data_IF_889193292007
#
_entry.id   IF_889193292007
#
_cell.length_a   1.000
_cell.length_b   1.000
_cell.length_c   1.000
_cell.angle_alpha   90.00
_cell.angle_beta   90.00
_cell.angle_gamma   90.00
#
_symmetry.space_group_name_H-M   'P 1'
#
loop_
_entity.id
_entity.type
_entity.pdbx_description
1 polymer ?
#
# COMPACT_ATOMS: atom_id res chain seq x y z
N UNK A 1 -20.40 25.34 -31.98
CA UNK A 1 -19.69 25.63 -30.74
C UNK A 1 -19.05 23.95 -30.69
N UNK A 2 -18.04 23.91 -30.24
CA UNK A 2 -16.67 22.48 -30.31
C UNK A 2 -17.13 22.28 -28.67
N UNK A 3 -17.19 21.34 -28.35
CA UNK A 3 -17.34 20.86 -26.57
C UNK A 3 -15.84 21.00 -26.39
N UNK A 4 -15.44 21.61 -25.45
CA UNK A 4 -13.97 21.37 -24.91
C UNK A 4 -13.86 20.59 -23.96
N UNK A 5 -13.55 19.52 -24.67
CA UNK A 5 -13.11 18.09 -23.35
C UNK A 5 -11.68 18.44 -22.67
N UNK A 6 -12.17 18.51 -21.65
CA UNK A 6 -10.63 19.23 -20.62
C UNK A 6 -10.43 17.47 -19.96
N UNK A 7 -9.28 17.11 -20.22
CA UNK A 7 -8.69 15.95 -19.99
C UNK A 7 -8.38 16.24 -18.76
N UNK A 8 -8.95 14.86 -17.30
CA UNK A 8 -8.98 15.35 -16.14
C UNK A 8 -8.01 13.85 -15.79
N UNK A 9 -6.93 14.10 -14.75
CA UNK A 9 -6.16 12.96 -14.25
C UNK A 9 -6.27 12.96 -12.98
N UNK A 10 -6.82 11.85 -12.60
CA UNK A 10 -6.83 11.80 -11.18
C UNK A 10 -5.30 10.47 -10.64
N UNK A 11 -4.61 11.03 -9.19
CA UNK A 11 -3.82 10.44 -8.98
C UNK A 11 -4.49 9.47 -7.76
N UNK A 12 -4.21 7.82 -8.12
CA UNK A 12 -4.45 7.19 -6.63
C UNK A 12 -3.24 6.70 -6.19
N UNK A 13 -3.33 6.89 -5.11
CA UNK A 13 -1.74 5.77 -4.57
C UNK A 13 -2.63 4.90 -3.64
N UNK A 14 -2.19 3.63 -3.65
CA UNK A 14 -2.28 2.44 -2.77
C UNK A 14 -1.37 2.41 -2.19
N UNK A 15 -1.05 2.33 -0.38
CA UNK A 15 -0.23 2.16 0.87
C UNK A 15 -0.73 0.40 0.86
N UNK A 16 -0.06 -0.22 0.60
CA UNK A 16 0.12 -1.56 0.95
C UNK A 16 0.71 -2.22 2.14
N UNK A 17 1.40 -1.70 2.59
CA UNK A 17 2.04 -2.07 4.11
C UNK A 17 2.84 -1.00 5.06
N UNK A 18 2.97 -1.01 6.39
CA UNK A 18 3.20 -0.29 7.62
C UNK A 18 4.43 0.62 6.94
N UNK A 19 5.47 -0.10 6.22
CA UNK A 19 6.86 0.63 5.79
C UNK A 19 6.45 1.20 4.89
N UNK A 20 5.78 1.12 3.99
CA UNK A 20 5.05 2.20 3.06
C UNK A 20 4.26 3.90 3.08
N UNK A 21 3.62 3.55 4.50
CA UNK A 21 2.79 4.63 5.38
C UNK A 21 3.45 5.09 5.96
N UNK A 22 4.73 4.16 6.45
CA UNK A 22 5.28 5.37 7.69
C UNK A 22 6.71 6.19 6.96
N UNK A 23 7.29 5.76 6.13
CA UNK A 23 8.44 6.06 5.32
C UNK A 23 7.99 6.50 3.89
N UNK A 24 7.50 5.95 3.01
CA UNK A 24 6.44 6.55 1.49
C UNK A 24 5.79 7.18 1.37
N UNK A 25 4.71 7.22 2.48
CA UNK A 25 3.49 8.38 2.43
C UNK A 25 4.07 10.04 2.30
N UNK A 26 4.62 10.03 3.89
CA UNK A 26 5.71 11.15 3.83
C UNK A 26 6.60 12.02 3.07
N UNK A 27 7.47 11.03 2.16
CA UNK A 27 7.77 11.53 1.15
C UNK A 27 7.43 12.08 -0.22
N UNK A 28 6.08 11.62 -0.11
CA UNK A 28 5.26 11.85 -1.41
C UNK A 28 4.13 12.96 -1.28
N UNK A 29 3.84 12.56 -0.02
CA UNK A 29 3.12 14.19 0.31
C UNK A 29 3.88 15.24 0.06
N UNK A 30 5.28 15.45 0.66
CA UNK A 30 6.27 16.65 0.11
C UNK A 30 6.03 17.04 -0.94
N UNK A 31 6.71 15.73 -2.28
CA UNK A 31 6.58 15.86 -3.68
C UNK A 31 5.19 16.42 -4.35
N UNK A 32 4.08 15.82 -3.63
CA UNK A 32 2.63 16.50 -3.80
C UNK A 32 2.25 17.68 -3.88
N UNK A 33 2.65 18.11 -2.61
CA UNK A 33 2.41 19.74 -2.35
C UNK A 33 3.83 20.47 -2.98
N UNK A 34 4.75 20.28 -3.28
CA UNK A 34 5.61 20.99 -4.10
C UNK A 34 5.30 21.24 -5.39
N UNK A 35 4.26 20.12 -5.50
CA UNK A 35 4.07 20.25 -7.44
C UNK A 35 2.43 20.70 -7.13
N UNK A 36 1.62 20.91 -6.15
CA UNK A 36 0.27 21.28 -6.13
C UNK A 36 -0.99 20.57 -6.60
N UNK A 37 -0.07 18.99 -6.40
CA UNK A 37 -1.02 17.99 -6.84
C UNK A 37 -1.83 17.12 -5.80
N UNK A 38 -3.07 16.99 -6.00
CA UNK A 38 -4.44 16.71 -4.83
C UNK A 38 -4.07 15.29 -5.41
N UNK A 39 -4.51 13.87 -4.22
CA UNK A 39 -4.12 12.68 -4.75
C UNK A 39 -5.43 12.28 -3.84
N UNK A 40 -5.96 10.78 -4.11
CA UNK A 40 -6.36 9.88 -3.03
C UNK A 40 -5.63 8.77 -2.98
N UNK A 41 -5.73 8.58 -1.62
CA UNK A 41 -5.26 7.54 -0.23
C UNK A 41 -5.65 6.49 0.17
N UNK A 42 -5.24 5.40 -0.84
CA UNK A 42 -6.13 3.90 0.00
C UNK A 42 -5.30 3.53 0.51
N UNK A 43 -5.57 3.08 2.04
CA UNK A 43 -5.02 2.37 3.09
C UNK A 43 -5.65 1.23 3.58
N UNK A 44 -5.19 0.47 3.92
CA UNK A 44 -5.46 -0.73 4.45
C UNK A 44 -5.78 -0.87 5.94
N UNK A 45 -7.27 -0.84 6.51
CA UNK A 45 -7.44 -0.74 7.84
C UNK A 45 -7.16 -2.09 8.69
N UNK A 46 -6.29 -3.31 8.53
CA UNK A 46 -5.88 -4.23 9.06
C UNK A 46 -4.63 -4.22 9.03
N UNK A 47 -4.10 -5.54 9.39
CA UNK A 47 -2.64 -5.97 9.48
C UNK A 47 -1.68 -5.79 8.85
N UNK A 48 -0.45 -5.80 8.18
CA UNK A 48 0.43 -5.71 7.47
C UNK A 48 0.85 -7.58 7.35
N UNK A 49 0.24 -7.90 6.33
CA UNK A 49 0.48 -9.09 5.84
C UNK A 49 1.04 -9.59 4.91
N UNK A 50 2.36 -8.89 4.39
CA UNK A 50 2.71 -9.10 3.26
C UNK A 50 3.91 -9.89 3.35
N UNK A 51 4.27 -10.68 4.40
CA UNK A 51 5.28 -11.73 4.46
C UNK A 51 4.41 -13.33 3.84
N UNK A 52 2.51 -13.12 4.29
CA UNK A 52 2.21 -14.31 3.51
C UNK A 52 2.55 -14.10 1.88
N UNK A 53 2.45 -13.25 1.17
CA UNK A 53 2.88 -12.68 -0.32
C UNK A 53 3.70 -13.22 -0.35
N UNK A 54 5.33 -12.95 0.69
CA UNK A 54 6.09 -13.48 0.13
C UNK A 54 6.61 -15.01 0.20
N UNK A 55 5.84 -15.72 1.34
CA UNK A 55 5.66 -17.09 1.01
C UNK A 55 5.20 -17.95 0.45
N UNK A 56 4.32 -17.48 -0.40
CA UNK A 56 3.40 -17.71 -1.42
C UNK A 56 4.57 -17.63 -2.78
N UNK A 57 5.00 -16.56 -2.83
CA UNK A 57 6.25 -16.04 -4.10
C UNK A 57 7.23 -16.65 -3.95
N UNK A 58 8.15 -16.90 -2.78
CA UNK A 58 9.28 -18.29 -2.39
C UNK A 58 8.69 -19.77 -3.16
N UNK A 59 7.37 -20.23 -2.86
CA UNK A 59 6.92 -21.22 -2.88
C UNK A 59 7.02 -21.62 -4.93
N UNK A 60 6.73 -21.03 -5.63
CA UNK A 60 7.00 -20.28 -7.16
C UNK A 60 7.99 -20.58 -8.02
N UNK A 61 7.76 -22.14 -8.41
CA UNK A 61 9.33 -22.69 -9.39
C UNK A 61 9.35 -21.23 -9.97
N UNK A 62 11.09 -20.62 -10.15
CA UNK A 62 11.45 -19.27 -10.63
C UNK A 62 11.27 -17.96 -10.35
N UNK A 63 10.69 -17.77 -9.26
CA UNK A 63 11.29 -16.60 -8.69
C UNK A 63 11.95 -16.03 -7.87
N UNK A 64 12.72 -16.89 -7.39
CA UNK A 64 14.40 -16.51 -7.13
C UNK A 64 15.00 -15.30 -8.73
N UNK A 65 14.83 -16.28 -9.16
CA UNK A 65 15.34 -15.21 -10.31
C UNK A 65 14.84 -13.71 -10.49
N UNK A 66 13.09 -13.45 -10.13
CA UNK A 66 12.30 -12.61 -10.36
C UNK A 66 12.65 -11.67 -9.39
N UNK A 67 12.59 -11.77 -8.09
CA UNK A 67 13.56 -11.62 -6.70
C UNK A 67 14.96 -10.60 -6.70
N UNK A 68 15.65 -11.37 -7.26
CA UNK A 68 16.90 -10.55 -7.78
C UNK A 68 16.85 -9.84 -8.49
N UNK A 69 15.64 -9.59 -9.23
CA UNK A 69 15.79 -8.41 -10.33
C UNK A 69 14.84 -7.43 -9.72
N UNK A 70 14.02 -7.65 -9.06
CA UNK A 70 13.53 -6.05 -8.38
C UNK A 70 13.76 -5.51 -6.92
N UNK A 71 14.94 -6.10 -6.29
CA UNK A 71 15.29 -5.68 -4.70
C UNK A 71 14.21 -5.96 -3.96
N UNK A 72 13.54 -6.75 -4.09
CA UNK A 72 12.32 -7.22 -3.21
C UNK A 72 12.73 -6.91 -1.68
N UNK A 73 14.37 -7.12 -1.38
CA UNK A 73 14.47 -7.02 0.15
C UNK A 73 14.73 -5.76 0.23
N UNK A 74 15.23 -4.77 -0.69
CA UNK A 74 15.37 -3.02 -0.34
C UNK A 74 14.19 -2.55 -0.32
N UNK A 75 13.21 -2.97 -1.25
CA UNK A 75 11.72 -2.41 -1.51
C UNK A 75 11.46 -2.78 0.02
N UNK A 76 10.69 -4.02 -0.07
CA UNK A 76 10.34 -4.17 1.55
C UNK A 76 10.59 -3.99 2.86
N UNK A 77 11.63 -3.92 2.90
CA UNK A 77 12.66 -4.64 3.93
C UNK A 77 12.71 -6.57 4.67
N UNK A 78 13.60 -6.53 5.51
CA UNK A 78 13.46 -7.72 6.14
C UNK A 78 12.66 -8.06 7.15
N UNK A 79 12.09 -6.77 7.98
CA UNK A 79 10.81 -6.63 8.93
C UNK A 79 9.94 -6.87 8.46
N UNK A 80 9.60 -6.57 6.94
CA UNK A 80 8.24 -6.16 6.36
C UNK A 80 7.59 -7.86 6.22
N UNK A 81 9.04 -8.58 5.52
CA UNK A 81 9.02 -9.45 5.03
C UNK A 81 8.51 -10.50 6.22
N UNK A 82 8.63 -10.50 7.41
CA UNK A 82 8.36 -11.52 8.61
C UNK A 82 7.24 -11.01 9.33
N UNK A 83 6.59 -10.08 8.64
CA UNK A 83 5.57 -9.96 9.59
C UNK A 83 4.22 -10.72 8.84
N UNK A 84 3.67 -11.64 9.45
CA UNK A 84 2.37 -12.75 8.82
C UNK A 84 2.91 -13.98 8.88
N UNK A 85 4.41 -14.67 8.56
CA UNK A 85 4.79 -15.64 8.83
C UNK A 85 6.30 -15.69 10.36
N UNK A 86 6.39 -15.21 10.76
CA UNK A 86 6.91 -15.07 12.58
C UNK A 86 6.33 -13.68 13.34
N UNK A 87 6.74 -12.56 13.00
CA UNK A 87 5.97 -11.29 13.32
C UNK A 87 4.23 -11.43 13.77
N UNK A 88 4.04 -11.08 14.40
CA UNK A 88 2.11 -10.11 14.12
C UNK A 88 2.25 -8.89 13.18
N UNK A 89 1.90 -8.88 12.50
CA UNK A 89 2.06 -7.46 11.15
C UNK A 89 1.42 -6.65 12.03
N UNK A 90 1.94 -5.27 11.78
CA UNK A 90 1.30 -3.92 12.76
C UNK A 90 0.03 -3.25 11.71
N UNK A 91 -1.16 -2.76 12.56
CA UNK A 91 -2.09 -1.95 11.82
C UNK A 91 -1.83 -0.74 11.51
N UNK A 92 -2.22 -1.53 9.89
CA UNK A 92 -1.57 0.25 9.38
C UNK A 92 -1.81 1.30 9.29
N UNK A 93 -3.36 1.41 9.39
CA UNK A 93 -3.81 2.32 9.41
C UNK A 93 -3.83 3.29 11.06
N UNK A 94 -4.12 1.91 12.14
CA UNK A 94 -4.39 2.38 13.80
C UNK A 94 -3.05 3.22 13.65
N UNK A 95 -1.83 2.25 13.68
CA UNK A 95 -0.71 2.80 14.07
C UNK A 95 0.07 3.95 13.48
N UNK A 96 -0.86 4.46 12.34
CA UNK A 96 -0.62 5.77 11.63
C UNK A 96 -1.41 7.16 11.39
N UNK A 97 -2.39 7.09 12.78
CA UNK A 97 -3.28 7.87 12.58
C UNK A 97 -2.51 9.69 12.18
N UNK A 98 -1.27 9.60 12.80
CA UNK A 98 -0.90 11.37 12.89
C UNK A 98 -0.98 11.18 11.01
N UNK A 99 -0.13 10.05 10.10
CA UNK A 99 0.10 10.38 8.96
C UNK A 99 -1.33 10.43 8.25
N UNK A 100 -2.60 9.34 8.75
CA UNK A 100 -3.73 10.08 8.08
C UNK A 100 -4.25 11.28 8.30
N UNK A 101 -4.65 11.49 9.17
CA UNK A 101 -4.67 12.73 9.69
C UNK A 101 -3.58 14.16 8.66
N UNK A 102 -2.42 13.97 8.34
CA UNK A 102 -1.65 14.71 7.43
C UNK A 102 -1.74 14.29 6.42
N UNK A 103 -2.11 14.00 5.52
CA UNK A 103 -2.74 13.47 4.23
C UNK A 103 -4.18 14.35 3.85
N UNK A 104 -5.09 14.54 5.04
CA UNK A 104 -6.50 15.29 4.87
C UNK A 104 -5.92 16.57 5.24
N UNK A 105 -5.06 17.04 5.94
CA UNK A 105 -4.74 18.09 6.45
C UNK A 105 -3.39 19.21 4.97
N UNK A 106 -3.14 18.41 4.35
CA UNK A 106 -2.34 18.69 3.25
C UNK A 106 -3.54 18.44 1.68
N UNK A 107 -4.76 18.42 2.22
CA UNK A 107 -5.77 18.93 0.87
C UNK A 107 -6.05 17.21 -0.06
N UNK A 108 -5.16 15.95 0.67
CA UNK A 108 -5.54 15.25 -0.34
C UNK A 108 -6.95 14.17 0.44
N UNK A 109 -7.39 13.18 -0.37
CA UNK A 109 -8.19 12.23 0.52
C UNK A 109 -7.98 10.85 0.71
N UNK A 110 -8.33 10.66 1.86
CA UNK A 110 -8.01 9.13 2.30
C UNK A 110 -9.50 8.33 1.99
N UNK A 111 -8.96 6.98 1.19
CA UNK A 111 -10.27 5.53 1.32
C UNK A 111 -10.11 4.60 1.74
N UNK A 112 -10.79 3.75 1.81
CA UNK A 112 -10.58 2.20 2.51
C UNK A 112 -9.67 1.32 1.22
N UNK A 113 -8.87 0.80 1.34
CA UNK A 113 -7.81 -0.41 0.54
C UNK A 113 -8.11 -1.64 0.71
N UNK A 114 -9.82 -1.64 1.59
CA UNK A 114 -9.84 -3.10 2.17
C UNK A 114 -9.85 -3.35 3.80
N UNK A 115 -9.70 -4.65 4.06
CA UNK A 115 -9.37 -4.56 6.10
C UNK A 115 -8.13 -5.78 5.94
N UNK A 116 -7.60 -6.35 4.98
CA UNK A 116 -6.65 -7.32 4.69
C UNK A 116 -6.47 -7.69 3.13
N UNK A 117 -5.31 -6.82 2.58
CA UNK A 117 -5.00 -7.14 1.14
C UNK A 117 -4.89 -7.92 0.70
N UNK A 118 -4.17 -9.11 1.19
CA UNK A 118 -3.75 -10.10 1.19
C UNK A 118 -4.24 -11.21 1.00
N UNK A 119 -5.58 -11.17 2.19
CA UNK A 119 -6.43 -12.29 2.83
C UNK A 119 -7.35 -12.29 1.82
N UNK A 120 -7.85 -10.64 1.27
CA UNK A 120 -8.84 -10.73 0.14
C UNK A 120 -8.52 -11.33 -1.54
N UNK A 121 -6.69 -10.99 -1.54
CA UNK A 121 -6.54 -11.62 -2.90
C UNK A 121 -6.68 -13.30 -2.98
N UNK A 122 -6.74 -13.64 -1.55
CA UNK A 122 -6.05 -15.36 -1.97
C UNK A 122 -7.28 -15.65 -1.54
N UNK A 123 -8.27 -15.15 -0.62
CA UNK A 123 -9.66 -15.89 -0.16
C UNK A 123 -11.05 -15.92 -0.79
N UNK A 124 -10.90 -14.01 -1.26
CA UNK A 124 -12.06 -13.64 -2.07
C UNK A 124 -13.08 -14.83 -2.37
N UNK A 125 -12.78 -15.70 -3.02
CA UNK A 125 -13.48 -16.43 -3.80
C UNK A 125 -13.93 -17.55 -3.05
N UNK A 126 -13.70 -17.72 -2.27
CA UNK A 126 -14.04 -18.74 -1.03
C UNK A 126 -14.90 -18.28 0.29
N UNK A 127 -15.11 -16.63 -0.01
CA UNK A 127 -16.36 -16.52 1.16
C UNK A 127 -17.46 -16.37 0.69
N UNK A 128 -18.36 -17.19 1.46
CA UNK A 128 -19.60 -16.90 1.36
C UNK A 128 -20.21 -15.60 1.32
N UNK A 129 -21.50 -15.41 0.38
CA UNK A 129 -22.68 -14.53 0.46
C UNK A 129 -23.23 -14.58 2.09
#
# INVERSE_FOLDING_TARGET
>A
MGAHFHKVIGLKVDVDTHKGMKEGVPVLLALLKRYGIPASFFVPMGKDHTGWTAKRVFTRKGFLKKANRVGVLETYGMKTLMYGLLLPGPEIARQNLFILQRITAEGHEVGIHGLDHVDWHDHVKGWSR
#
